data_IF_045264276757
#
_entry.id   IF_045264276757
#
_cell.length_a   1.000
_cell.length_b   1.000
_cell.length_c   1.000
_cell.angle_alpha   90.00
_cell.angle_beta   90.00
_cell.angle_gamma   90.00
#
_symmetry.space_group_name_H-M   'P 1'
#
loop_
_entity.id
_entity.type
_entity.pdbx_description
1 polymer ?
#
# COMPACT_ATOMS: atom_id res chain seq x y z
N UNK A 1 -7.40 -24.82 -5.34
CA UNK A 1 -7.96 -23.98 -4.67
C UNK A 1 -7.16 -22.98 -4.25
N UNK A 2 -8.69 -21.80 -4.50
CA UNK A 2 -8.39 -20.22 -5.29
C UNK A 2 -7.56 -19.50 -4.01
N UNK A 3 -7.07 -18.18 -4.46
CA UNK A 3 -6.35 -17.98 -4.41
C UNK A 3 -6.97 -16.77 -2.63
N UNK A 4 -7.34 -17.06 -1.87
CA UNK A 4 -8.22 -16.44 -0.90
C UNK A 4 -7.11 -15.08 -0.40
N UNK A 5 -8.28 -14.51 -0.53
CA UNK A 5 -7.91 -12.64 0.10
C UNK A 5 -7.43 -12.76 1.04
N UNK A 6 -6.00 -12.20 1.27
CA UNK A 6 -5.33 -11.57 2.48
C UNK A 6 -5.19 -10.27 3.02
N UNK A 7 -5.35 -10.24 4.16
CA UNK A 7 -5.44 -8.59 4.83
C UNK A 7 -3.72 -8.59 4.53
N UNK A 8 -3.48 -7.19 4.03
CA UNK A 8 -2.14 -6.31 4.24
C UNK A 8 -1.96 -5.32 4.25
N UNK A 9 -1.62 -4.76 5.80
CA UNK A 9 -1.02 -3.14 5.90
C UNK A 9 0.03 -2.92 5.04
N UNK A 10 -0.72 -1.59 4.55
CA UNK A 10 0.53 -0.99 3.50
C UNK A 10 0.27 0.65 4.22
N UNK A 11 1.49 1.08 4.11
CA UNK A 11 1.99 2.33 4.54
C UNK A 11 2.42 3.15 3.29
N UNK A 12 2.27 4.53 2.92
CA UNK A 12 2.49 5.13 2.19
C UNK A 12 2.92 5.91 2.84
N UNK A 13 4.58 6.45 2.40
CA UNK A 13 5.15 7.70 2.54
C UNK A 13 5.89 8.47 1.33
N UNK A 14 5.91 9.55 1.54
CA UNK A 14 6.69 10.30 0.75
C UNK A 14 8.10 9.46 0.24
N UNK A 15 8.55 10.01 -0.82
CA UNK A 15 10.18 9.40 -0.87
C UNK A 15 11.00 10.47 -0.61
N UNK A 16 12.26 10.32 0.08
CA UNK A 16 12.82 10.77 0.50
C UNK A 16 12.46 11.65 2.05
N UNK A 17 11.25 11.28 2.83
CA UNK A 17 10.61 12.14 3.78
C UNK A 17 10.71 10.81 4.46
N UNK A 18 10.64 11.02 6.14
CA UNK A 18 10.07 10.60 7.14
C UNK A 18 7.94 10.54 7.16
N UNK A 19 7.48 11.32 6.55
CA UNK A 19 6.31 11.70 6.56
C UNK A 19 5.03 10.56 5.95
N UNK A 20 4.56 10.03 7.20
CA UNK A 20 3.56 9.27 6.27
C UNK A 20 2.54 9.39 5.88
N UNK A 21 1.94 9.50 4.87
CA UNK A 21 1.02 10.08 4.08
C UNK A 21 -0.23 9.43 4.56
N UNK A 22 -0.30 8.04 4.53
CA UNK A 22 -1.22 7.40 5.30
C UNK A 22 -0.70 5.69 5.25
N UNK A 23 -1.77 5.51 6.28
CA UNK A 23 -1.98 3.79 6.86
C UNK A 23 -2.80 3.24 6.04
N UNK A 24 -2.88 2.20 5.45
CA UNK A 24 -4.61 1.25 4.91
C UNK A 24 -4.09 -0.33 5.41
N UNK A 25 -5.41 -0.69 5.42
CA UNK A 25 -5.48 -2.52 4.76
C UNK A 25 -6.07 -2.59 4.03
N UNK A 26 -5.19 -3.15 3.41
CA UNK A 26 -6.25 -3.81 2.03
C UNK A 26 -6.41 -5.50 2.10
N UNK A 27 -7.45 -5.92 1.53
CA UNK A 27 -7.72 -7.23 1.10
C UNK A 27 -7.19 -7.27 -0.79
N UNK A 28 -6.48 -8.55 -0.27
CA UNK A 28 -5.55 -8.73 -1.82
C UNK A 28 -5.15 -9.93 -1.89
N UNK A 29 -5.18 -10.29 -2.74
CA UNK A 29 -4.45 -12.19 -3.53
C UNK A 29 -3.23 -11.72 -2.99
N UNK A 30 -2.33 -11.42 -3.51
CA UNK A 30 -0.87 -10.97 -3.67
C UNK A 30 -0.76 -9.86 -2.89
N UNK A 31 1.02 -9.73 -1.94
CA UNK A 31 1.45 -8.52 -1.68
C UNK A 31 1.87 -7.59 -2.89
N UNK A 32 1.74 -7.92 -4.31
CA UNK A 32 2.11 -7.09 -5.52
C UNK A 32 0.82 -6.05 -5.70
N UNK A 33 -0.65 -6.92 -5.57
CA UNK A 33 -1.59 -6.62 -5.65
C UNK A 33 -1.98 -5.56 -4.70
N UNK A 34 -1.65 -5.83 -3.36
CA UNK A 34 -1.67 -4.92 -2.21
C UNK A 34 -1.17 -3.26 -2.41
N UNK A 35 0.25 -3.66 -2.98
CA UNK A 35 1.40 -2.84 -3.23
C UNK A 35 0.21 -1.83 -4.09
N UNK A 36 0.44 -2.21 -5.25
CA UNK A 36 -0.51 -2.00 -6.34
C UNK A 36 -1.77 -0.61 -6.14
N UNK A 37 -2.52 -1.49 -5.72
CA UNK A 37 -3.81 -0.79 -4.87
C UNK A 37 -3.54 0.95 -3.76
N UNK A 38 -2.54 0.17 -2.90
CA UNK A 38 -1.96 1.37 -1.77
C UNK A 38 -1.40 2.64 -2.62
N UNK A 39 -0.52 2.18 -3.94
CA UNK A 39 0.73 3.19 -4.56
C UNK A 39 -0.29 3.89 -5.58
N UNK A 40 -1.56 3.32 -5.65
CA UNK A 40 -2.45 4.73 -6.73
C UNK A 40 -3.78 4.80 -5.84
N UNK A 41 -3.89 4.62 -4.32
CA UNK A 41 -4.40 6.06 -3.59
C UNK A 41 -3.37 6.33 -2.78
N UNK A 42 -2.13 6.46 -3.00
CA UNK A 42 -1.08 7.32 -2.48
C UNK A 42 -0.67 8.60 -3.54
N UNK A 43 -0.38 7.72 -4.66
CA UNK A 43 -0.64 9.23 -5.66
C UNK A 43 -1.86 10.22 -5.46
N UNK A 44 -2.77 9.10 -5.56
CA UNK A 44 -4.19 9.88 -5.58
C UNK A 44 -4.34 10.86 -3.95
N UNK A 45 -3.57 10.88 -2.86
CA UNK A 45 -3.42 11.28 -1.91
C UNK A 45 -2.53 12.86 -1.76
N UNK A 46 -1.82 12.17 -2.51
CA UNK A 46 -0.40 13.49 -1.77
C UNK A 46 -0.54 13.93 -3.60
N UNK A 47 -1.14 13.56 -4.30
CA UNK A 47 -1.39 14.34 -5.44
C UNK A 47 0.31 14.12 -6.22
N UNK A 48 1.26 13.13 -6.06
CA UNK A 48 2.76 13.52 -5.84
C UNK A 48 3.34 11.80 -6.70
N UNK A 49 3.45 11.33 -7.72
CA UNK A 49 3.73 10.27 -7.87
C UNK A 49 5.47 9.42 -6.98
N UNK A 50 6.18 10.49 -6.35
CA UNK A 50 7.39 10.48 -5.38
C UNK A 50 7.07 9.75 -4.38
N UNK A 51 6.11 8.79 -4.17
CA UNK A 51 6.20 8.22 -3.08
C UNK A 51 6.55 6.70 -2.57
N UNK A 52 6.89 6.15 -1.62
CA UNK A 52 6.81 4.77 -1.08
C UNK A 52 6.06 4.03 -0.73
N UNK A 53 5.36 2.82 -1.21
CA UNK A 53 4.53 2.12 -0.59
C UNK A 53 5.38 0.63 -0.15
N UNK A 54 4.80 0.31 1.25
CA UNK A 54 5.58 -0.76 1.88
C UNK A 54 4.13 -1.69 2.45
N UNK A 55 3.93 -2.71 1.46
CA UNK A 55 2.93 -3.48 2.01
C UNK A 55 3.29 -4.83 2.90
N UNK A 56 2.91 -5.08 4.27
CA UNK A 56 2.96 -6.60 4.67
C UNK A 56 1.72 -6.84 5.63
N UNK A 57 1.99 -8.55 5.50
CA UNK A 57 1.02 -9.21 5.41
C UNK A 57 0.19 -9.19 6.82
N UNK A 58 -1.14 -9.13 7.09
CA UNK A 58 -1.46 -9.02 8.63
C UNK A 58 -1.71 -10.43 8.80
N UNK A 59 -1.22 -10.95 9.62
CA UNK A 59 -1.19 -12.65 10.36
C UNK A 59 -2.35 -12.19 11.07
#
# INVERSE_FOLDING_TARGET
MFPTAKKYKTVCRRAGGEQVVFERTYEAISPDEARARAYLNCVKENNSADVEVAAKREL
#
